data_IF_177378925276
#
_entry.id   IF_177378925276
#
_cell.length_a   1.000
_cell.length_b   1.000
_cell.length_c   1.000
_cell.angle_alpha   90.00
_cell.angle_beta   90.00
_cell.angle_gamma   90.00
#
_symmetry.space_group_name_H-M   'P 1'
#
loop_
_entity.id
_entity.type
_entity.pdbx_description
1 polymer ?
#
# COMPACT_ATOMS: atom_id res chain seq x y z
N UNK A 1 -20.01 -18.76 -10.59
CA UNK A 1 -18.93 -19.03 -9.34
C UNK A 1 -17.52 -19.15 -9.94
N UNK A 2 -17.09 -18.57 -10.73
CA UNK A 2 -16.01 -18.90 -10.35
C UNK A 2 -14.55 -18.38 -9.70
N UNK A 3 -13.91 -19.51 -8.75
CA UNK A 3 -12.84 -19.17 -8.32
C UNK A 3 -11.27 -19.01 -9.81
N UNK A 4 -11.18 -17.97 -10.01
CA UNK A 4 -9.85 -17.80 -10.24
C UNK A 4 -9.13 -17.84 -9.34
N UNK A 5 -7.59 -18.76 -9.93
CA UNK A 5 -6.74 -19.63 -9.91
C UNK A 5 -5.93 -18.21 -9.02
N UNK A 6 -5.21 -19.40 -7.77
CA UNK A 6 -4.37 -18.11 -6.97
C UNK A 6 -2.75 -18.30 -7.96
N UNK A 7 -2.40 -17.64 -8.79
CA UNK A 7 -1.55 -16.99 -9.57
C UNK A 7 -0.83 -15.46 -9.22
N UNK A 8 0.01 -15.43 -8.23
CA UNK A 8 0.88 -14.13 -7.73
C UNK A 8 0.10 -12.38 -8.08
N UNK A 9 -0.48 -12.53 -7.46
CA UNK A 9 -1.49 -11.04 -7.73
C UNK A 9 -0.93 -9.94 -7.25
N UNK A 10 0.25 -9.64 -7.80
CA UNK A 10 1.30 -8.40 -7.36
C UNK A 10 -0.03 -7.04 -7.78
N UNK A 11 -0.65 -6.26 -6.99
CA UNK A 11 -1.27 -4.79 -7.71
C UNK A 11 -1.35 -3.51 -7.55
N UNK A 12 -1.84 -2.80 -7.74
CA UNK A 12 -1.32 -1.47 -7.01
C UNK A 12 -2.35 -0.81 -6.24
N UNK A 13 -1.90 0.07 -4.95
CA UNK A 13 -3.06 0.07 -4.14
C UNK A 13 -3.81 0.85 -4.41
N UNK A 14 -3.82 1.39 -5.43
CA UNK A 14 -5.25 2.41 -6.55
C UNK A 14 -6.54 1.41 -6.34
N UNK A 15 -6.14 0.17 -6.79
CA UNK A 15 -7.23 -0.63 -7.32
C UNK A 15 -7.22 -1.73 -6.67
N UNK A 16 -7.15 -1.81 -4.86
CA UNK A 16 -7.59 -2.38 -3.85
C UNK A 16 -9.32 -1.89 -3.36
N UNK A 17 -9.98 -2.70 -3.38
CA UNK A 17 -11.53 -2.50 -2.73
C UNK A 17 -11.26 -2.13 -1.41
N UNK A 18 -12.58 -1.47 -0.90
CA UNK A 18 -12.77 -1.33 0.33
C UNK A 18 -13.12 -2.79 0.86
N UNK A 19 -12.60 -2.57 2.27
CA UNK A 19 -12.55 -3.57 2.91
C UNK A 19 -11.79 -4.91 2.68
N UNK A 20 -10.82 -4.52 1.64
CA UNK A 20 -9.44 -5.54 1.36
C UNK A 20 -8.60 -5.27 2.13
N UNK A 21 -8.17 -6.36 2.79
CA UNK A 21 -6.01 -6.37 2.93
C UNK A 21 -5.60 -6.53 2.17
N UNK A 22 -4.28 -5.71 2.46
CA UNK A 22 -3.06 -5.82 1.64
C UNK A 22 -1.75 -5.74 2.36
N UNK A 23 -0.70 -5.95 1.67
CA UNK A 23 0.74 -5.29 2.33
C UNK A 23 1.39 -5.01 0.86
N UNK A 24 1.59 -3.42 1.74
CA UNK A 24 2.74 -2.79 0.80
C UNK A 24 3.83 -3.36 0.31
N UNK A 25 4.34 -3.57 -0.60
CA UNK A 25 6.01 -4.12 -0.88
C UNK A 25 6.78 -3.55 -1.46
N UNK A 26 6.62 -2.51 -2.30
CA UNK A 26 7.10 -1.93 -2.84
C UNK A 26 6.33 -0.10 -3.03
N UNK A 27 7.49 0.81 -3.34
CA UNK A 27 7.34 1.83 -3.72
C UNK A 27 7.54 2.43 -5.07
N UNK A 28 6.73 2.35 -5.87
CA UNK A 28 7.67 3.30 -7.35
C UNK A 28 8.56 4.08 -7.53
N UNK A 29 9.80 4.24 -8.67
CA UNK A 29 10.86 5.15 -8.20
C UNK A 29 10.02 6.29 -8.59
N UNK A 30 9.14 6.41 -9.30
CA UNK A 30 8.17 7.69 -9.85
C UNK A 30 7.43 8.54 -8.42
N UNK A 31 7.21 7.66 -7.39
CA UNK A 31 6.71 8.32 -5.99
C UNK A 31 8.38 8.68 -5.16
N UNK A 32 9.13 8.06 -5.49
CA UNK A 32 10.65 8.39 -4.69
C UNK A 32 11.19 9.40 -5.17
N UNK A 33 10.41 10.47 -6.51
CA UNK A 33 11.03 11.63 -6.96
C UNK A 33 10.14 12.23 -6.43
N UNK A 34 8.82 12.15 -5.64
CA UNK A 34 8.01 13.11 -5.18
C UNK A 34 8.24 12.86 -3.52
N UNK A 35 9.25 13.65 -3.02
CA UNK A 35 9.67 13.78 -1.14
C UNK A 35 8.61 14.55 -0.27
N UNK A 36 7.46 14.88 -0.90
CA UNK A 36 6.32 14.82 -0.24
C UNK A 36 5.29 13.53 -0.21
N UNK A 37 5.72 13.05 -1.37
CA UNK A 37 4.70 11.89 -0.85
C UNK A 37 5.21 10.70 0.01
N UNK A 38 6.89 10.54 -0.35
CA UNK A 38 7.66 9.81 0.52
C UNK A 38 7.71 10.35 2.32
N UNK A 39 7.72 11.70 2.32
CA UNK A 39 7.16 12.19 3.41
C UNK A 39 6.23 11.68 4.22
N UNK A 40 5.37 11.59 3.87
CA UNK A 40 3.97 11.45 3.99
C UNK A 40 3.80 10.03 4.53
N UNK A 41 3.70 9.11 3.19
CA UNK A 41 4.00 7.58 3.57
C UNK A 41 4.77 7.46 4.89
N UNK A 42 6.13 8.17 4.88
CA UNK A 42 6.69 8.18 6.02
C UNK A 42 6.15 8.50 7.22
N UNK A 43 5.76 9.23 7.14
CA UNK A 43 5.15 9.70 8.56
C UNK A 43 3.81 9.14 9.32
N UNK A 44 3.43 7.87 8.33
CA UNK A 44 1.69 6.80 8.41
C UNK A 44 2.65 5.77 8.55
N UNK A 45 3.77 5.46 8.61
CA UNK A 45 4.62 3.81 8.62
C UNK A 45 4.38 3.01 7.60
N UNK A 46 3.79 3.40 6.71
CA UNK A 46 3.65 2.99 5.02
C UNK A 46 4.68 2.89 4.23
N UNK A 47 5.56 1.72 4.75
CA UNK A 47 6.60 1.44 3.79
C UNK A 47 6.51 -0.52 3.31
N UNK A 48 7.37 -0.42 2.71
CA UNK A 48 7.55 -1.78 2.46
C UNK A 48 7.09 -3.11 3.63
N UNK A 49 6.61 -4.35 3.57
CA UNK A 49 6.36 -5.02 4.65
C UNK A 49 4.95 -4.51 5.70
N UNK A 50 4.59 -3.24 5.53
CA UNK A 50 2.90 -2.68 6.50
C UNK A 50 1.80 -3.48 5.92
N UNK A 51 1.31 -4.08 6.45
CA UNK A 51 0.07 -4.33 6.80
C UNK A 51 -0.68 -3.06 6.64
N UNK A 52 -1.97 -3.12 5.57
CA UNK A 52 -2.86 -2.12 5.54
C UNK A 52 -4.41 -3.06 5.52
N UNK A 53 -5.34 -2.25 5.52
CA UNK A 53 -6.69 -2.48 5.46
C UNK A 53 -7.21 -1.73 4.59
N UNK A 54 -7.91 -1.38 3.51
CA UNK A 54 -8.73 -0.14 2.49
C UNK A 54 -9.91 -0.14 3.59
N UNK A 55 -10.37 0.80 3.85
CA UNK A 55 -11.31 1.40 4.82
C UNK A 55 -12.74 1.86 2.85
N UNK A 56 -12.13 2.74 2.62
CA UNK A 56 -12.54 3.58 1.82
C UNK A 56 -12.10 3.67 0.11
N UNK A 57 -12.79 3.34 -0.98
CA UNK A 57 -12.07 4.21 -2.38
C UNK A 57 -13.63 4.83 -2.92
N UNK A 58 -12.82 6.20 -2.97
CA UNK A 58 -14.03 7.21 -3.89
C UNK A 58 -13.34 7.30 -5.24
N UNK A 59 -13.71 7.13 -6.41
CA UNK A 59 -13.50 7.76 -7.80
C UNK A 59 -13.59 8.45 -7.64
N UNK A 60 -15.18 9.69 -7.15
CA UNK A 60 -15.42 11.00 -7.47
C UNK A 60 -14.58 11.57 -6.70
N UNK A 61 -14.31 11.46 -5.66
CA UNK A 61 -13.52 12.30 -4.54
C UNK A 61 -11.66 12.35 -4.86
N UNK A 62 -11.20 11.45 -6.23
CA UNK A 62 -10.02 10.86 -6.43
C UNK A 62 -8.90 10.25 -5.22
N UNK A 63 -9.25 9.92 -4.58
CA UNK A 63 -9.03 9.58 -3.31
C UNK A 63 -9.43 7.90 -2.42
N UNK A 64 -8.04 7.39 -1.58
CA UNK A 64 -8.69 6.24 -0.60
C UNK A 64 -7.99 6.59 1.34
N UNK A 65 -9.05 5.58 1.33
CA UNK A 65 -8.52 5.26 3.22
C UNK A 65 -8.11 4.43 3.70
N UNK A 66 -7.19 4.01 3.98
CA UNK A 66 -6.25 2.88 4.44
C UNK A 66 -6.60 2.85 6.28
N UNK A 67 -6.69 1.99 6.77
CA UNK A 67 -5.99 1.53 8.31
C UNK A 67 -4.69 0.80 8.20
N UNK A 68 -3.41 1.49 8.58
CA UNK A 68 -1.92 1.33 8.57
C UNK A 68 -1.67 1.18 10.15
N UNK A 69 -0.25 1.03 10.29
CA UNK A 69 0.42 0.87 11.43
C UNK A 69 0.57 1.88 12.14
N UNK A 70 0.63 2.94 11.77
CA UNK A 70 0.21 4.37 12.61
C UNK A 70 -1.28 4.85 12.71
N UNK A 71 -2.14 3.69 12.31
CA UNK A 71 -3.70 4.63 12.38
C UNK A 71 -3.90 4.77 10.67
N UNK A 72 -5.33 5.58 10.77
CA UNK A 72 -5.86 6.11 9.20
C UNK A 72 -4.69 6.36 8.81
N UNK A 73 -4.68 6.47 7.45
CA UNK A 73 -4.30 6.97 6.47
C UNK A 73 -4.94 7.66 4.90
N UNK A 74 -5.16 8.79 4.34
CA UNK A 74 -5.96 9.07 3.40
C UNK A 74 -4.92 9.77 2.43
N UNK A 75 -5.39 9.17 0.81
CA UNK A 75 -4.10 9.29 -0.20
C UNK A 75 -5.02 9.55 -1.50
N UNK A 76 -3.97 10.21 -2.35
CA UNK A 76 -5.24 10.56 -3.52
C UNK A 76 -4.97 9.18 -4.27
N UNK A 77 -6.17 8.89 -5.50
CA UNK A 77 -5.77 7.60 -6.11
C UNK A 77 -4.81 7.51 -6.93
N UNK A 78 -3.82 8.81 -7.43
CA UNK A 78 -2.80 9.09 -7.99
C UNK A 78 -1.56 8.23 -7.55
N UNK A 79 -1.70 8.89 -5.98
CA UNK A 79 -0.20 8.38 -5.25
C UNK A 79 -0.52 7.38 -4.91
N UNK A 80 -1.37 6.70 -4.67
CA UNK A 80 -1.93 5.21 -4.46
C UNK A 80 -1.10 4.19 -6.13
N UNK A 81 -1.77 4.83 -6.99
CA UNK A 81 -1.22 4.08 -7.98
C UNK A 81 0.39 3.64 -8.08
N UNK A 82 0.97 4.29 -7.37
CA UNK A 82 2.66 4.38 -7.43
C UNK A 82 3.07 3.64 -5.95
N UNK A 83 2.07 2.84 -5.28
CA UNK A 83 2.45 1.95 -4.17
C UNK A 83 1.93 0.75 -4.60
N UNK A 84 2.93 -0.59 -4.66
CA UNK A 84 2.59 -1.65 -4.96
C UNK A 84 2.14 -2.89 -3.76
N UNK A 85 1.22 -3.63 -4.19
CA UNK A 85 0.97 -4.51 -3.01
C UNK A 85 0.69 -5.60 -3.41
N UNK A 86 0.59 -6.36 -2.22
CA UNK A 86 0.40 -7.94 -2.28
C UNK A 86 -0.61 -8.11 -1.37
N UNK A 87 -1.59 -8.89 -2.01
CA UNK A 87 -3.06 -8.99 -1.57
C UNK A 87 -2.85 -10.07 -0.18
N UNK A 88 -3.49 -9.29 0.54
CA UNK A 88 -3.98 -10.22 2.27
C UNK A 88 -2.72 -9.48 3.10
N UNK A 89 -2.68 -10.28 4.24
CA UNK A 89 -1.16 -9.42 5.03
C UNK A 89 0.13 -10.59 4.83
N UNK A 90 1.06 -10.17 3.93
CA UNK A 90 2.07 -10.94 4.00
C UNK A 90 2.99 -11.60 5.24
N UNK A 91 3.88 -12.31 4.83
CA UNK A 91 4.64 -12.71 5.67
C UNK A 91 5.73 -11.73 5.80
N UNK A 92 6.12 -11.02 7.49
CA UNK A 92 6.89 -9.94 7.63
C UNK A 92 8.05 -10.05 7.04
N UNK A 93 8.99 -11.39 6.96
CA UNK A 93 10.06 -12.48 6.74
C UNK A 93 9.90 -12.62 5.11
N UNK A 94 9.29 -12.29 4.50
CA UNK A 94 9.38 -11.77 3.15
C UNK A 94 10.09 -10.64 2.56
N UNK A 95 9.99 -9.83 4.01
CA UNK A 95 10.84 -8.15 3.53
C UNK A 95 12.08 -7.77 3.65
N UNK A 96 13.10 -7.81 3.48
CA UNK A 96 14.57 -7.49 3.32
C UNK A 96 14.11 -6.01 4.63
N UNK A 97 14.42 -6.60 5.88
CA UNK A 97 14.95 -4.92 6.99
C UNK A 97 15.81 -5.09 6.68
N UNK A 98 16.18 -3.32 5.93
CA UNK A 98 17.76 -2.91 6.22
C UNK A 98 18.19 -2.40 7.64
N UNK A 99 19.31 -3.14 8.16
CA UNK A 99 19.34 -2.61 9.35
C UNK A 99 19.49 -1.19 9.46
N UNK A 100 19.05 -0.49 10.60
CA UNK A 100 18.97 0.55 11.00
C UNK A 100 20.83 0.88 10.95
N UNK A 101 21.09 1.63 10.54
CA UNK A 101 22.68 2.13 10.62
C UNK A 101 22.56 3.00 11.80
N UNK A 102 23.31 1.99 12.84
CA UNK A 102 23.39 2.54 14.49
C UNK A 102 24.89 3.02 14.16
#
# INVERSE_FOLDING_TARGET
MSRREAASCRGRLAEVNAGEKATIYRITEEAEEDAGLLSYLEARGLRPGAPITVLARSESLDSMTLDGPLGRATLGLRPAALVRVLPGTADPSLFHRVPSRS
#
